data_IF_353136407842
#
_entry.id   IF_353136407842
#
_cell.length_a   1.000
_cell.length_b   1.000
_cell.length_c   1.000
_cell.angle_alpha   90.00
_cell.angle_beta   90.00
_cell.angle_gamma   90.00
#
_symmetry.space_group_name_H-M   'P 1'
#
loop_
_entity.id
_entity.type
_entity.pdbx_description
1 polymer ?
#
# COMPACT_ATOMS: atom_id res chain seq x y z
N UNK A 1 9.57 26.06 -23.20
CA UNK A 1 9.02 24.69 -23.87
C UNK A 1 9.41 23.25 -23.16
N UNK A 2 10.65 23.22 -22.49
CA UNK A 2 11.97 21.91 -22.03
C UNK A 2 10.63 21.81 -20.58
N UNK A 3 10.50 23.04 -19.41
CA UNK A 3 10.05 23.00 -18.62
C UNK A 3 8.38 22.17 -18.74
N UNK A 4 7.19 22.29 -19.43
CA UNK A 4 6.37 22.01 -19.44
C UNK A 4 6.89 20.15 -19.82
N UNK A 5 7.36 20.07 -20.54
CA UNK A 5 7.62 18.58 -20.89
C UNK A 5 8.44 18.02 -19.62
N UNK A 6 9.11 18.34 -18.85
CA UNK A 6 9.62 18.10 -17.60
C UNK A 6 9.07 17.56 -16.70
N UNK A 7 7.63 18.56 -16.59
CA UNK A 7 6.50 18.43 -15.66
C UNK A 7 5.38 17.19 -15.95
N UNK A 8 5.30 16.94 -17.00
CA UNK A 8 4.81 15.96 -17.18
C UNK A 8 5.34 14.12 -16.63
N UNK A 9 6.22 14.48 -17.54
CA UNK A 9 7.18 13.00 -17.13
C UNK A 9 6.82 12.59 -15.44
N UNK A 10 7.52 13.88 -14.53
CA UNK A 10 7.67 14.08 -13.69
C UNK A 10 6.21 13.30 -12.74
N UNK A 11 4.98 14.02 -13.38
CA UNK A 11 3.72 13.52 -12.99
C UNK A 11 3.24 12.08 -13.35
N UNK A 12 3.95 11.38 -14.35
CA UNK A 12 3.89 10.17 -14.82
C UNK A 12 4.59 9.24 -13.86
N UNK A 13 6.11 9.21 -13.39
CA UNK A 13 6.43 8.87 -12.62
C UNK A 13 6.15 8.60 -11.48
N UNK A 14 5.58 9.80 -10.96
CA UNK A 14 4.41 9.25 -9.69
C UNK A 14 3.51 8.99 -9.62
N UNK A 15 2.87 9.48 -10.90
CA UNK A 15 1.47 8.34 -10.99
C UNK A 15 1.19 6.66 -11.21
N UNK A 16 2.58 6.61 -11.21
CA UNK A 16 3.23 5.04 -11.84
C UNK A 16 3.73 4.44 -10.52
N UNK A 17 4.41 4.91 -9.38
CA UNK A 17 5.09 4.97 -7.84
C UNK A 17 3.74 4.55 -6.86
N UNK A 18 2.87 5.81 -7.19
CA UNK A 18 1.79 5.51 -6.37
C UNK A 18 0.74 4.35 -6.56
N UNK A 19 0.51 3.75 -7.70
CA UNK A 19 0.54 2.25 -8.41
C UNK A 19 0.76 1.56 -7.73
N UNK A 20 2.01 1.69 -7.78
CA UNK A 20 3.24 0.21 -7.19
C UNK A 20 3.04 0.31 -5.53
N UNK A 21 2.97 1.37 -4.85
CA UNK A 21 2.89 1.32 -3.90
C UNK A 21 1.84 0.62 -3.56
N UNK A 22 0.81 0.87 -3.81
CA UNK A 22 -0.50 0.90 -3.64
C UNK A 22 -1.12 -0.79 -3.59
N UNK A 23 -0.82 -0.84 -4.71
CA UNK A 23 -0.11 -3.04 -5.41
C UNK A 23 0.06 -3.63 -4.09
N UNK A 24 1.56 -3.36 -3.83
CA UNK A 24 2.50 -3.55 -2.96
C UNK A 24 1.90 -3.50 -1.34
N UNK A 25 1.60 -2.12 -0.87
CA UNK A 25 0.50 -2.66 0.25
C UNK A 25 -0.90 -3.42 0.29
N UNK A 26 -1.81 -3.70 -0.80
CA UNK A 26 -2.48 -4.16 -0.71
C UNK A 26 -2.11 -5.58 -0.57
N UNK A 27 -1.21 -6.08 -1.26
CA UNK A 27 -0.52 -7.64 -1.55
C UNK A 27 -0.09 -7.84 0.17
N UNK A 28 0.65 -6.95 0.89
CA UNK A 28 0.86 -7.16 2.52
C UNK A 28 -0.83 -7.08 2.92
N UNK A 29 -1.52 -6.27 2.76
CA UNK A 29 -2.81 -6.60 3.69
C UNK A 29 -3.59 -7.85 3.53
N UNK A 30 -3.59 -8.33 2.59
CA UNK A 30 -4.18 -9.65 1.44
C UNK A 30 -3.49 -10.82 2.55
N UNK A 31 -2.12 -10.80 2.65
CA UNK A 31 -1.39 -11.68 3.79
C UNK A 31 -1.97 -11.37 5.19
N UNK A 32 -1.89 -10.11 5.48
CA UNK A 32 -2.46 -9.88 7.01
C UNK A 32 -4.48 -9.94 7.44
N UNK A 33 -4.74 -10.45 6.43
CA UNK A 33 -6.09 -10.73 6.34
C UNK A 33 -6.32 -12.40 6.33
N UNK A 34 -5.28 -13.14 5.37
CA UNK A 34 -5.50 -13.84 5.28
C UNK A 34 -5.18 -14.97 6.71
N UNK A 35 -4.09 -13.99 7.66
CA UNK A 35 -3.91 -14.40 9.27
C UNK A 35 -4.73 -14.35 9.91
N UNK A 36 -6.06 -13.01 9.80
CA UNK A 36 -6.62 -13.12 10.52
C UNK A 36 -7.87 -13.68 10.37
N UNK A 37 -8.45 -13.89 9.05
CA UNK A 37 -9.39 -14.66 8.95
C UNK A 37 -8.66 -16.17 9.17
N UNK A 38 -7.63 -16.61 9.41
CA UNK A 38 -7.57 -17.97 10.03
C UNK A 38 -7.56 -17.55 11.60
N UNK A 39 -7.60 -17.52 12.69
CA UNK A 39 -7.98 -16.84 13.91
C UNK A 39 -9.58 -16.58 13.58
N UNK A 40 -10.21 -15.87 12.88
CA UNK A 40 -11.70 -15.72 12.94
C UNK A 40 -12.39 -16.42 11.81
N UNK A 41 -12.67 -17.60 11.86
CA UNK A 41 -12.92 -18.46 10.38
C UNK A 41 -14.54 -17.65 9.88
N UNK A 42 -15.43 -17.08 10.78
CA UNK A 42 -16.56 -16.60 10.56
C UNK A 42 -16.59 -15.14 9.97
N UNK A 43 -15.13 -14.31 9.60
CA UNK A 43 -15.10 -13.00 9.40
C UNK A 43 -15.03 -13.41 7.76
N UNK A 44 -16.01 -12.55 7.17
CA UNK A 44 -16.00 -12.27 5.28
C UNK A 44 -14.90 -10.91 5.23
N UNK A 45 -14.16 -11.35 4.92
CA UNK A 45 -13.40 -9.99 4.60
C UNK A 45 -13.01 -10.12 2.95
N UNK A 46 -13.71 -10.47 2.54
CA UNK A 46 -13.58 -10.16 0.94
C UNK A 46 -13.35 -8.97 0.06
N UNK A 47 -14.22 -7.87 0.96
CA UNK A 47 -14.72 -6.87 0.20
C UNK A 47 -13.13 -5.77 0.82
N UNK A 48 -12.13 -6.50 1.28
CA UNK A 48 -11.28 -5.17 2.25
C UNK A 48 -9.91 -5.28 1.05
N UNK A 49 -9.40 -6.51 0.48
CA UNK A 49 -8.12 -5.80 -0.34
C UNK A 49 -8.47 -4.37 -1.53
N UNK A 50 -9.76 -4.78 -2.02
CA UNK A 50 -10.36 -3.66 -2.73
C UNK A 50 -10.21 -2.27 -2.28
N UNK A 51 -11.01 -2.28 -0.65
CA UNK A 51 -10.94 -0.99 -0.53
C UNK A 51 -9.67 -0.69 0.18
N UNK A 52 -8.77 -1.63 0.73
CA UNK A 52 -7.60 -0.82 1.00
C UNK A 52 -6.82 -0.48 0.32
N UNK A 53 -6.68 -0.74 -1.30
CA UNK A 53 -6.26 -0.25 -2.94
C UNK A 53 -6.41 1.32 -2.72
N UNK A 54 -8.23 1.47 -3.09
CA UNK A 54 -8.38 2.62 -2.88
C UNK A 54 -7.92 3.57 -1.90
N UNK A 55 -8.30 3.16 -0.75
CA UNK A 55 -7.85 3.96 0.96
C UNK A 55 -6.37 4.47 0.58
N UNK A 56 -5.64 3.03 0.09
CA UNK A 56 -3.65 3.56 -0.14
C UNK A 56 -3.98 4.63 -1.58
N UNK A 57 -4.05 4.63 -2.50
CA UNK A 57 -4.04 5.68 -3.69
C UNK A 57 -5.21 7.21 -3.22
N UNK A 58 -6.15 7.26 -2.30
CA UNK A 58 -7.00 8.29 -1.82
C UNK A 58 -6.03 9.02 -1.03
N UNK A 59 -5.12 8.06 -0.32
CA UNK A 59 -4.17 8.72 1.23
C UNK A 59 -2.88 9.58 0.01
N UNK A 60 -2.42 8.75 -1.12
CA UNK A 60 -1.72 9.56 -1.77
C UNK A 60 -2.05 11.11 -2.59
N UNK A 61 -3.74 10.93 -3.16
CA UNK A 61 -4.31 12.12 -3.80
C UNK A 61 -4.24 13.05 -2.23
N UNK A 62 -4.87 12.86 -1.11
CA UNK A 62 -4.93 13.70 0.08
C UNK A 62 -3.67 14.71 0.51
N UNK A 63 -2.31 13.70 0.61
CA UNK A 63 -1.55 13.80 1.33
C UNK A 63 -0.71 15.06 -0.05
N UNK A 64 -0.90 14.75 -1.10
CA UNK A 64 -0.54 16.35 -2.25
C UNK A 64 -1.07 17.58 -1.76
N UNK A 65 -2.09 17.69 -1.31
CA UNK A 65 -3.16 18.46 -1.16
C UNK A 65 -2.95 19.01 -0.24
N UNK A 66 -2.42 18.44 1.06
CA UNK A 66 -2.27 18.29 2.43
C UNK A 66 -0.12 19.32 2.89
N UNK A 67 0.03 19.06 1.60
CA UNK A 67 1.53 19.72 1.81
C UNK A 67 1.74 21.14 2.01
N UNK A 68 0.71 21.81 1.63
CA UNK A 68 0.92 23.47 2.16
C UNK A 68 0.23 23.62 3.62
N UNK A 69 -0.76 22.80 3.96
CA UNK A 69 -1.19 23.00 5.31
C UNK A 69 -0.41 22.86 6.81
N UNK A 70 -0.68 23.97 6.98
CA UNK A 70 0.01 23.53 8.50
C UNK A 70 -0.13 22.20 9.30
N UNK A 71 0.52 21.61 9.89
CA UNK A 71 0.25 20.25 10.61
C UNK A 71 -0.21 21.15 12.05
N UNK A 72 -1.65 20.21 12.65
CA UNK A 72 -2.34 20.46 13.68
C UNK A 72 -2.95 21.62 13.39
N UNK A 73 -2.96 21.97 12.05
CA UNK A 73 -4.49 23.79 11.76
C UNK A 73 -5.81 22.84 12.53
N UNK A 74 -6.48 23.73 12.42
CA UNK A 74 -8.41 23.26 12.36
C UNK A 74 -8.73 22.50 11.18
N UNK A 75 -7.97 23.27 10.01
CA UNK A 75 -8.66 22.85 8.89
C UNK A 75 -7.82 21.11 8.52
N UNK A 76 -6.59 20.84 9.04
CA UNK A 76 -5.92 19.86 9.01
C UNK A 76 -6.95 18.72 10.00
N UNK A 77 -7.32 19.16 10.77
CA UNK A 77 -8.20 18.18 12.21
C UNK A 77 -9.54 18.15 11.27
N UNK A 78 -10.20 18.65 10.65
CA UNK A 78 -11.27 18.44 10.03
C UNK A 78 -11.14 18.00 8.68
N UNK A 79 -10.42 18.18 8.17
CA UNK A 79 -10.21 17.15 6.58
C UNK A 79 -9.84 16.04 7.32
N UNK A 80 -9.02 15.31 8.31
CA UNK A 80 -8.64 14.20 8.43
C UNK A 80 -9.79 13.58 8.94
N UNK A 81 -10.67 14.56 10.19
CA UNK A 81 -11.70 13.86 10.62
C UNK A 81 -13.33 13.63 10.08
N UNK A 82 -12.85 14.25 8.80
CA UNK A 82 -14.24 13.95 7.18
C UNK A 82 -13.87 12.55 6.89
N UNK A 83 -12.29 12.57 6.54
CA UNK A 83 -12.29 11.16 6.31
C UNK A 83 -11.76 10.58 6.75
N UNK A 84 -12.29 10.42 7.59
CA UNK A 84 -12.04 9.06 8.73
C UNK A 84 -13.75 8.65 8.64
N UNK A 85 -14.58 9.49 8.83
CA UNK A 85 -15.77 9.64 9.33
C UNK A 85 -16.29 8.73 7.89
N UNK A 86 -15.81 9.19 6.43
CA UNK A 86 -16.24 9.05 4.92
C UNK A 86 -15.53 7.26 4.75
N UNK A 87 -14.43 6.90 5.30
CA UNK A 87 -13.29 5.76 5.49
C UNK A 87 -14.98 5.24 6.41
N UNK A 88 -15.45 5.35 7.42
CA UNK A 88 -16.04 4.56 8.81
C UNK A 88 -17.71 4.16 7.49
N UNK A 89 -17.97 5.27 7.27
CA UNK A 89 -19.47 4.82 6.52
C UNK A 89 -19.27 4.01 5.24
N UNK A 90 -18.25 4.01 4.73
CA UNK A 90 -18.08 3.25 2.96
C UNK A 90 -17.73 1.40 4.13
N UNK A 91 -16.96 1.82 4.86
CA UNK A 91 -16.44 0.29 5.39
C UNK A 91 -17.50 -0.45 5.66
N UNK A 92 -18.67 0.27 6.57
CA UNK A 92 -19.72 -0.54 7.42
C UNK A 92 -20.76 -0.66 5.98
N UNK A 93 -20.46 0.33 4.82
CA UNK A 93 -21.69 -0.38 3.66
C UNK A 93 -20.99 -1.42 2.54
N UNK A 94 -20.08 -1.66 2.93
CA UNK A 94 -19.36 -2.66 2.08
C UNK A 94 -19.59 -3.56 3.38
N UNK A 95 -19.68 -4.03 4.41
CA UNK A 95 -19.81 -5.02 5.02
C UNK A 95 -21.44 -5.72 4.52
N UNK A 96 -22.16 -4.61 4.91
CA UNK A 96 -23.65 -4.96 4.68
C UNK A 96 -23.80 -5.50 3.60
N UNK A 97 -23.40 -4.99 2.03
CA UNK A 97 -23.42 -5.06 0.87
C UNK A 97 -22.52 -7.21 0.89
N UNK A 98 -21.55 -7.25 1.07
CA UNK A 98 -20.79 -8.36 1.78
C UNK A 98 -21.47 -9.66 2.28
N UNK A 99 -22.27 -9.16 2.96
CA UNK A 99 -23.14 -10.24 4.11
C UNK A 99 -24.81 -10.29 3.79
N UNK A 100 -24.85 -11.37 2.12
CA UNK A 100 -26.50 -11.25 1.79
C UNK A 100 -27.78 -11.70 3.07
N UNK A 101 -27.13 -12.15 4.18
CA UNK A 101 -27.98 -12.94 5.48
C UNK A 101 -28.65 -11.75 6.32
N UNK A 102 -27.56 -10.29 5.96
CA UNK A 102 -28.51 -9.40 6.73
C UNK A 102 -28.80 -7.88 6.59
N UNK A 103 -30.09 -7.97 6.37
CA UNK A 103 -31.18 -6.81 5.67
C UNK A 103 -30.37 -5.59 5.57
N UNK A 104 -29.97 -4.67 4.91
CA UNK A 104 -29.69 -3.57 4.99
C UNK A 104 -30.85 -2.47 5.98
N UNK A 105 -32.30 -2.68 5.61
CA UNK A 105 -33.32 -2.12 6.38
C UNK A 105 -32.98 -2.08 8.08
N UNK A 106 -32.71 -4.01 8.19
CA UNK A 106 -32.70 -4.49 9.53
C UNK A 106 -31.61 -4.05 10.52
N UNK A 107 -30.58 -3.82 9.63
CA UNK A 107 -29.36 -2.98 9.90
C UNK A 107 -29.60 -1.94 10.10
N UNK A 108 -29.69 -0.59 9.33
CA UNK A 108 -30.28 0.80 10.21
C UNK A 108 -31.12 0.48 10.95
N UNK A 109 -32.34 0.26 11.17
CA UNK A 109 -33.28 -0.15 12.47
C UNK A 109 -32.47 -0.62 13.45
N UNK A 110 -31.48 -0.94 13.29
CA UNK A 110 -31.06 -1.47 14.52
C UNK A 110 -30.20 -0.28 14.91
N UNK A 111 -29.66 0.49 13.87
CA UNK A 111 -28.43 2.08 14.83
C UNK A 111 -29.82 2.98 15.42
N UNK A 112 -30.74 2.89 15.11
CA UNK A 112 -31.71 3.85 16.10
C UNK A 112 -31.70 3.17 17.20
N UNK A 113 -32.01 1.81 17.72
CA UNK A 113 -32.84 1.27 19.31
C UNK A 113 -30.95 1.80 19.85
N UNK A 114 -29.97 1.13 19.12
CA UNK A 114 -28.38 0.80 19.76
C UNK A 114 -27.35 1.65 19.13
N UNK A 115 -27.50 2.75 18.54
CA UNK A 115 -26.31 3.07 18.04
C UNK A 115 -24.84 2.60 18.12
N UNK A 116 -24.43 3.05 19.25
CA UNK A 116 -23.05 2.52 19.88
C UNK A 116 -22.64 0.64 19.55
N UNK A 117 -23.40 -0.01 19.83
CA UNK A 117 -23.37 -1.27 19.74
C UNK A 117 -24.05 -1.64 18.24
N UNK A 118 -24.76 -1.28 17.95
CA UNK A 118 -25.24 -1.65 16.33
C UNK A 118 -24.60 -0.87 15.61
N UNK A 119 -23.42 -0.22 15.31
CA UNK A 119 -23.06 0.45 14.53
C UNK A 119 -21.64 0.44 14.49
N UNK A 120 -20.97 -0.20 16.09
CA UNK A 120 -19.57 -0.30 16.40
C UNK A 120 -20.11 -1.41 16.71
N UNK A 121 -19.83 -2.68 15.68
CA UNK A 121 -19.51 -4.16 15.84
C UNK A 121 -18.17 -4.42 15.55
N UNK A 122 -17.32 -5.49 16.43
CA UNK A 122 -16.23 -6.07 16.73
C UNK A 122 -15.38 -6.17 15.61
N UNK A 123 -16.08 -6.90 14.19
CA UNK A 123 -15.47 -7.44 13.01
C UNK A 123 -15.25 -5.70 12.72
N UNK A 124 -15.73 -4.39 12.41
CA UNK A 124 -15.91 -2.94 12.23
C UNK A 124 -14.49 -2.43 12.57
N UNK A 125 -14.44 -3.15 14.23
CA UNK A 125 -13.88 -2.45 15.05
C UNK A 125 -12.05 -3.15 14.59
N UNK A 126 -11.96 -4.67 14.00
CA UNK A 126 -10.94 -4.58 13.22
C UNK A 126 -10.33 -4.19 11.99
N UNK A 127 -11.16 -3.85 11.09
CA UNK A 127 -11.40 -3.36 10.27
C UNK A 127 -10.72 -1.83 10.09
N UNK A 128 -11.57 -1.02 11.21
CA UNK A 128 -10.71 0.04 10.82
C UNK A 128 -9.43 0.56 11.47
N UNK A 129 -8.83 -0.69 12.22
CA UNK A 129 -7.34 -1.10 13.04
C UNK A 129 -6.79 -0.93 11.61
N UNK A 130 -7.01 -2.16 11.14
CA UNK A 130 -6.61 -2.37 9.28
C UNK A 130 -6.37 -1.34 8.85
N UNK A 131 -7.35 -0.76 8.46
CA UNK A 131 -7.02 0.81 7.90
C UNK A 131 -6.75 2.09 8.11
N UNK A 132 -6.72 1.78 9.25
CA UNK A 132 -5.70 3.28 10.28
C UNK A 132 -4.28 2.38 9.82
N UNK A 133 -3.84 1.30 10.22
CA UNK A 133 -2.62 0.69 9.94
C UNK A 133 -1.92 0.98 8.69
N UNK A 134 -3.48 0.46 7.32
CA UNK A 134 -2.91 0.93 6.08
C UNK A 134 -2.61 2.97 5.75
N UNK A 135 -3.24 3.13 6.18
CA UNK A 135 -3.52 4.53 6.08
C UNK A 135 -1.96 5.56 6.32
N UNK A 136 -1.65 5.01 8.14
CA UNK A 136 -0.59 5.26 8.17
C UNK A 136 0.60 5.26 7.61
N UNK A 137 1.04 4.25 6.73
CA UNK A 137 1.40 3.07 6.28
C UNK A 137 1.85 3.65 5.02
N UNK A 138 0.68 4.13 4.22
CA UNK A 138 0.55 4.47 2.90
C UNK A 138 1.18 6.23 3.04
N UNK A 139 0.74 7.03 3.86
CA UNK A 139 1.19 8.34 4.37
C UNK A 139 2.95 8.63 4.89
N UNK A 140 3.45 7.67 5.10
CA UNK A 140 4.96 7.14 5.05
C UNK A 140 5.67 7.21 3.73
N UNK A 141 5.24 6.25 3.11
CA UNK A 141 5.39 5.83 1.98
C UNK A 141 5.22 7.31 0.98
N UNK A 142 4.13 8.29 1.22
CA UNK A 142 3.90 9.20 0.36
C UNK A 142 4.80 10.69 0.54
N UNK A 143 5.35 10.55 2.04
CA UNK A 143 6.08 11.57 2.50
C UNK A 143 7.88 11.01 1.78
N UNK A 144 7.98 10.33 2.29
CA UNK A 144 9.43 9.41 1.69
C UNK A 144 9.39 9.88 0.47
N UNK A 145 8.56 8.79 -0.50
CA UNK A 145 8.73 9.48 -2.08
C UNK A 145 8.68 11.53 -2.58
N UNK A 146 7.74 12.01 -1.75
CA UNK A 146 7.88 13.36 -1.66
C UNK A 146 9.22 13.90 -1.60
N UNK A 147 10.04 13.66 -0.49
CA UNK A 147 10.98 14.27 -0.25
C UNK A 147 12.27 13.43 -0.95
N UNK A 148 12.14 12.38 -1.54
CA UNK A 148 12.89 11.76 -2.42
C UNK A 148 12.87 12.71 -3.84
N UNK A 149 11.89 13.08 -4.11
CA UNK A 149 11.40 13.71 -5.02
C UNK A 149 11.40 15.11 -5.44
N UNK A 150 12.08 16.02 -4.54
CA UNK A 150 11.79 17.14 -4.43
C UNK A 150 12.95 17.82 -5.47
N UNK A 151 12.33 18.85 -6.28
CA UNK A 151 13.83 18.84 -7.20
C UNK A 151 14.94 20.46 -7.42
N UNK A 152 15.53 19.94 -6.98
CA UNK A 152 16.53 21.15 -6.67
C UNK A 152 17.04 22.24 -7.31
N UNK A 153 16.01 22.50 -8.47
CA UNK A 153 16.62 23.20 -9.50
C UNK A 153 16.57 25.10 -8.98
N UNK A 154 16.22 25.20 -8.22
CA UNK A 154 16.30 27.02 -8.15
C UNK A 154 16.83 26.89 -6.51
N UNK A 155 17.25 26.09 -5.81
CA UNK A 155 18.04 25.91 -4.65
C UNK A 155 19.07 26.69 -4.29
N UNK A 156 19.39 27.29 -3.05
CA UNK A 156 20.84 27.98 -3.30
C UNK A 156 21.69 26.48 -2.50
N UNK A 157 23.21 27.26 -3.28
CA UNK A 157 24.33 26.08 -2.91
C UNK A 157 24.12 25.41 -1.61
N UNK A 158 23.86 26.07 -0.84
CA UNK A 158 24.35 25.57 0.69
C UNK A 158 22.99 24.76 0.68
N UNK A 159 21.76 24.75 0.76
CA UNK A 159 20.71 24.30 0.32
C UNK A 159 20.76 22.67 -0.58
N UNK A 160 21.30 22.67 -1.43
CA UNK A 160 21.49 21.73 -2.26
C UNK A 160 22.40 20.87 -1.60
N UNK A 161 23.18 21.05 -0.63
CA UNK A 161 24.02 20.29 0.61
C UNK A 161 23.08 19.38 0.95
N UNK A 162 22.71 19.99 1.96
CA UNK A 162 21.67 19.65 3.24
C UNK A 162 20.64 18.85 2.78
N UNK A 163 20.34 18.88 1.21
CA UNK A 163 19.13 18.30 0.88
C UNK A 163 19.60 16.76 0.22
N UNK A 164 20.88 16.77 -0.02
CA UNK A 164 21.85 15.74 -0.70
C UNK A 164 21.69 14.25 0.51
N UNK A 165 21.88 15.08 1.77
CA UNK A 165 21.91 14.13 2.88
C UNK A 165 20.66 13.28 3.51
N UNK A 166 19.60 14.48 3.14
CA UNK A 166 18.35 14.11 3.10
C UNK A 166 17.54 12.98 2.10
N UNK A 167 17.99 13.26 1.21
CA UNK A 167 17.58 12.06 0.03
C UNK A 167 18.29 10.66 0.39
N UNK A 168 19.80 10.39 0.31
CA UNK A 168 20.03 9.17 1.16
C UNK A 168 19.76 8.65 1.84
N UNK A 169 19.21 9.70 2.82
CA UNK A 169 18.43 9.07 4.49
C UNK A 169 16.84 8.57 3.67
N UNK A 170 15.99 9.25 2.97
CA UNK A 170 14.90 9.14 2.37
C UNK A 170 15.14 7.37 1.10
N UNK A 171 16.20 7.42 0.96
CA UNK A 171 16.32 6.08 0.00
C UNK A 171 16.26 5.38 1.12
N UNK A 172 17.06 5.20 1.85
CA UNK A 172 17.63 4.08 3.19
C UNK A 172 16.22 3.58 3.78
N UNK A 173 15.60 4.55 3.86
CA UNK A 173 14.19 4.32 4.80
C UNK A 173 13.28 3.65 4.04
N UNK A 174 13.18 3.93 2.63
CA UNK A 174 12.35 3.41 1.84
C UNK A 174 12.78 1.76 1.53
N UNK A 175 13.85 1.60 1.47
CA UNK A 175 14.90 0.46 1.17
C UNK A 175 14.52 -0.53 2.65
N UNK A 176 14.83 0.45 4.02
CA UNK A 176 14.47 -0.43 5.49
C UNK A 176 13.01 -0.49 5.33
N UNK A 177 12.26 0.15 5.02
CA UNK A 177 10.56 -0.03 5.63
C UNK A 177 9.95 -1.34 4.37
N UNK A 178 10.49 -0.98 2.75
CA UNK A 178 9.78 -2.17 1.60
C UNK A 178 10.63 -3.77 2.27
N UNK A 179 12.13 -3.95 2.55
CA UNK A 179 12.33 -5.07 3.64
C UNK A 179 11.67 -5.55 4.59
N UNK A 180 11.58 -4.02 5.55
CA UNK A 180 11.25 -4.73 7.30
C UNK A 180 9.26 -5.04 7.27
N UNK A 181 8.01 -4.29 5.88
CA UNK A 181 7.02 -4.80 5.41
C UNK A 181 7.13 -6.47 4.87
N UNK A 182 7.82 -6.59 4.42
CA UNK A 182 8.51 -7.93 3.68
C UNK A 182 8.71 -9.16 4.68
N UNK A 183 9.14 -8.80 5.31
CA UNK A 183 10.06 -9.67 6.31
C UNK A 183 8.80 -9.38 7.52
N UNK A 184 8.22 -8.91 7.91
CA UNK A 184 6.82 -9.06 8.52
C UNK A 184 5.82 -10.13 7.44
N UNK A 185 5.35 -9.74 6.17
CA UNK A 185 4.32 -10.54 5.75
C UNK A 185 5.30 -12.27 5.90
N UNK A 186 6.50 -12.30 5.65
CA UNK A 186 6.84 -13.60 5.26
C UNK A 186 6.79 -14.41 7.01
N UNK A 187 7.24 -13.70 7.96
CA UNK A 187 6.93 -14.26 9.30
C UNK A 187 4.95 -14.53 9.29
N UNK A 188 4.42 -13.44 8.95
CA UNK A 188 3.07 -13.99 9.09
C UNK A 188 2.38 -15.32 8.01
N UNK A 189 3.21 -15.43 6.90
CA UNK A 189 3.28 -16.48 6.21
C UNK A 189 3.64 -17.60 6.64
N UNK A 190 4.73 -17.61 7.05
CA UNK A 190 5.25 -19.01 7.69
C UNK A 190 4.69 -19.24 9.03
N UNK A 191 3.78 -18.08 9.75
CA UNK A 191 3.11 -18.84 10.91
C UNK A 191 1.83 -19.33 10.42
N UNK A 192 0.87 -18.84 9.42
CA UNK A 192 -0.04 -19.13 8.49
C UNK A 192 0.11 -20.52 8.44
N UNK A 193 0.99 -20.70 7.66
CA UNK A 193 1.91 -21.85 7.00
C UNK A 193 2.24 -23.27 8.37
N UNK A 194 2.54 -22.75 9.08
CA UNK A 194 3.10 -23.64 10.55
C UNK A 194 2.45 -24.39 10.57
N UNK A 195 0.59 -24.30 11.01
CA UNK A 195 -0.25 -24.99 11.60
C UNK A 195 -0.08 -26.33 11.16
N UNK A 196 -0.29 -26.26 12.57
CA UNK A 196 -0.75 -28.08 13.17
C UNK A 196 -1.30 -29.06 12.31
N UNK A 197 -1.68 -29.09 11.20
CA UNK A 197 -2.50 -30.28 10.42
C UNK A 197 -1.21 -31.44 10.09
N UNK A 198 -0.22 -30.63 9.72
CA UNK A 198 1.16 -31.49 9.16
C UNK A 198 1.30 -32.05 10.73
N UNK A 199 1.33 -31.74 11.82
CA UNK A 199 1.38 -32.63 12.95
C UNK A 199 0.21 -33.38 12.97
N UNK A 200 -0.52 -33.41 12.66
CA UNK A 200 -1.42 -34.34 12.79
C UNK A 200 -1.74 -35.38 11.71
N UNK A 201 -1.50 -34.73 10.53
CA UNK A 201 -1.80 -35.71 8.91
C UNK A 201 -0.24 -36.67 9.20
N UNK A 202 0.75 -36.08 9.85
CA UNK A 202 2.00 -37.11 10.20
C UNK A 202 1.34 -38.40 11.13
N UNK A 203 0.04 -38.05 12.01
CA UNK A 203 -0.61 -39.11 12.90
C UNK A 203 -1.34 -39.74 12.45
N UNK A 204 -2.02 -39.24 11.85
CA UNK A 204 -3.35 -39.97 10.74
C UNK A 204 -2.68 -40.62 9.65
N UNK A 205 -1.67 -40.61 9.22
CA UNK A 205 -1.32 -41.10 7.72
C UNK A 205 -1.90 -41.04 6.39
N UNK A 206 -2.52 -39.96 6.13
CA UNK A 206 -3.28 -39.10 5.53
C UNK A 206 -2.36 -39.04 4.49
N UNK A 207 -3.18 -38.84 3.37
CA UNK A 207 -3.09 -39.26 1.48
C UNK A 207 -2.11 -37.12 1.47
N UNK A 208 -1.23 -37.20 0.83
CA UNK A 208 -0.52 -35.62 0.63
C UNK A 208 -1.06 -34.69 -0.09
N UNK A 209 -2.23 -34.95 -1.01
CA UNK A 209 -2.27 -34.47 -2.01
C UNK A 209 -3.83 -33.72 -2.28
N UNK A 210 -4.43 -33.40 -1.70
CA UNK A 210 -5.31 -31.94 -1.19
C UNK A 210 -4.73 -30.88 -1.76
N UNK A 211 -3.90 -30.52 -2.51
CA UNK A 211 -2.78 -29.11 -2.94
C UNK A 211 -3.27 -27.96 -3.22
N UNK A 212 -4.72 -27.46 -3.41
CA UNK A 212 -5.48 -26.71 -4.37
C UNK A 212 -5.73 -25.41 -3.64
N UNK A 213 -5.81 -25.19 -2.72
CA UNK A 213 -6.42 -23.97 -1.74
C UNK A 213 -5.09 -23.83 -1.06
N UNK A 214 -3.70 -24.76 -0.78
CA UNK A 214 -2.20 -23.94 -0.05
C UNK A 214 -1.56 -23.31 -0.95
N UNK A 215 -1.77 -22.74 -2.04
CA UNK A 215 -0.80 -21.60 -3.15
C UNK A 215 -1.32 -20.33 -3.03
N UNK A 216 -2.26 -19.65 -2.43
CA UNK A 216 -2.73 -18.69 -2.10
C UNK A 216 -2.08 -17.72 -1.74
N UNK A 217 -1.65 -17.88 -0.66
CA UNK A 217 -0.64 -17.47 0.39
C UNK A 217 0.36 -17.11 0.21
N UNK A 218 1.49 -17.78 -0.58
CA UNK A 218 2.89 -17.80 -1.36
C UNK A 218 2.59 -16.81 -2.37
N UNK A 219 1.60 -16.49 -3.09
CA UNK A 219 1.33 -15.57 -4.38
C UNK A 219 1.99 -14.06 -4.42
N UNK A 220 1.02 -14.21 -2.99
CA UNK A 220 1.17 -12.47 -2.24
C UNK A 220 2.42 -12.29 -1.90
N UNK A 221 3.05 -12.73 -1.42
CA UNK A 221 4.33 -13.09 -0.93
C UNK A 221 5.37 -12.56 -2.11
N UNK A 222 5.12 -12.97 -2.92
CA UNK A 222 6.39 -13.00 -4.55
C UNK A 222 5.42 -11.55 -5.08
N UNK A 223 4.84 -11.56 -5.29
CA UNK A 223 4.23 -10.34 -5.69
C UNK A 223 4.41 -8.86 -5.44
N UNK A 224 4.33 -9.29 -3.74
CA UNK A 224 4.94 -8.30 -3.24
C UNK A 224 6.62 -7.59 -3.22
N UNK A 225 7.34 -9.04 -3.35
CA UNK A 225 8.65 -8.63 -3.54
C UNK A 225 8.52 -7.86 -5.02
N UNK A 226 8.24 -8.83 -6.24
CA UNK A 226 8.33 -8.55 -7.50
C UNK A 226 7.85 -6.83 -7.16
N UNK A 227 6.68 -6.23 -6.93
CA UNK A 227 6.15 -4.66 -6.99
C UNK A 227 7.65 -4.35 -6.24
N UNK A 228 7.76 -5.05 -4.98
CA UNK A 228 8.94 -3.63 -4.19
C UNK A 228 10.43 -3.99 -5.23
N UNK A 229 10.59 -4.75 -5.84
CA UNK A 229 11.87 -4.84 -7.02
C UNK A 229 11.23 -3.43 -8.06
N UNK A 230 10.65 -3.34 -8.62
CA UNK A 230 9.90 -2.40 -10.12
C UNK A 230 9.57 -1.25 -8.88
N UNK A 231 9.20 -0.79 -7.33
CA UNK A 231 9.40 0.42 -7.06
C UNK A 231 10.87 1.15 -6.56
N UNK A 232 12.19 0.09 -6.20
CA UNK A 232 13.19 0.47 -6.04
C UNK A 232 13.90 0.43 -7.37
N UNK A 233 13.87 0.16 -8.66
CA UNK A 233 13.84 0.22 -9.59
C UNK A 233 13.52 1.37 -10.51
N UNK A 234 12.32 1.58 -10.05
CA UNK A 234 11.93 3.07 -10.69
C UNK A 234 12.28 4.39 -9.90
N UNK A 235 13.04 4.07 -8.43
CA UNK A 235 13.39 4.84 -7.51
C UNK A 235 14.56 4.99 -8.09
N UNK A 236 15.87 4.12 -8.08
CA UNK A 236 16.95 3.99 -8.93
C UNK A 236 17.34 4.86 -10.14
N UNK A 237 16.20 4.99 -10.76
CA UNK A 237 16.31 5.30 -12.53
C UNK A 237 15.90 6.85 -12.20
N UNK A 238 14.83 6.89 -11.37
CA UNK A 238 14.45 8.58 -11.33
C UNK A 238 15.72 9.09 -10.37
N UNK A 239 17.02 8.71 -9.20
CA UNK A 239 18.02 8.86 -8.91
C UNK A 239 19.63 9.20 -10.18
N UNK A 240 19.34 8.01 -10.98
CA UNK A 240 20.70 7.80 -12.33
C UNK A 240 20.10 9.32 -12.74
N UNK A 241 18.67 9.46 -13.32
CA UNK A 241 18.33 10.34 -13.88
C UNK A 241 19.01 11.90 -13.84
N UNK A 242 18.52 11.95 -12.51
CA UNK A 242 19.47 13.26 -12.25
C UNK A 242 20.37 13.93 -11.83
N UNK A 243 21.58 12.41 -11.55
CA UNK A 243 22.97 12.61 -11.87
C UNK A 243 23.41 12.89 -13.46
N UNK A 244 22.38 12.56 -14.42
CA UNK A 244 22.97 12.45 -16.06
C UNK A 244 22.29 14.08 -16.33
N UNK A 245 21.59 14.22 -15.86
CA UNK A 245 20.71 15.64 -16.06
C UNK A 245 21.70 16.47 -15.25
N UNK A 246 22.80 16.54 -14.05
CA UNK A 246 23.24 17.52 -13.77
C UNK A 246 24.90 17.39 -14.41
N UNK A 247 25.15 16.62 -14.51
CA UNK A 247 25.96 16.05 -15.84
C UNK A 247 25.99 16.69 -17.03
N UNK A 248 24.93 17.37 -17.70
CA UNK A 248 24.69 18.22 -19.04
C UNK A 248 24.62 16.71 -20.30
N UNK A 249 24.34 15.18 -19.56
CA UNK A 249 24.14 14.04 -20.40
C UNK A 249 22.49 14.24 -21.29
N UNK A 250 22.41 14.65 -22.36
CA UNK A 250 20.94 14.32 -22.75
C UNK A 250 20.49 12.71 -23.09
N UNK A 251 19.75 12.04 -22.56
CA UNK A 251 18.90 10.98 -22.64
C UNK A 251 18.03 10.46 -23.41
N UNK A 252 17.77 9.53 -24.06
CA UNK A 252 15.94 9.60 -25.05
C UNK A 252 15.68 9.13 -24.25
N UNK A 253 14.14 9.58 -23.96
CA UNK A 253 12.72 8.97 -23.27
C UNK A 253 12.62 7.96 -23.64
N UNK A 254 12.64 7.37 -24.29
CA UNK A 254 12.37 6.15 -24.35
C UNK A 254 12.60 5.16 -23.74
N UNK A 255 13.66 5.38 -23.13
CA UNK A 255 14.45 4.08 -22.63
C UNK A 255 13.66 3.93 -20.70
N UNK A 256 13.22 5.05 -20.35
CA UNK A 256 11.82 4.43 -19.42
C UNK A 256 11.00 4.25 -19.54
N UNK A 257 10.10 4.39 -20.56
CA UNK A 257 8.85 3.49 -21.18
C UNK A 257 9.31 1.83 -21.64
N UNK A 258 10.57 1.91 -22.40
CA UNK A 258 10.97 0.38 -22.65
C UNK A 258 11.71 0.09 -21.21
N UNK A 259 12.16 0.03 -20.38
CA UNK A 259 12.71 0.01 -19.26
C UNK A 259 11.57 -0.85 -18.18
N UNK A 260 10.57 0.11 -18.09
CA UNK A 260 9.18 -0.25 -17.15
C UNK A 260 8.37 -1.31 -18.30
N UNK A 261 8.30 -1.46 -19.86
CA UNK A 261 7.75 -2.45 -20.24
C UNK A 261 8.88 -4.11 -20.25
N UNK A 262 9.76 -4.19 -19.86
CA UNK A 262 10.79 -5.30 -20.33
C UNK A 262 10.83 -5.36 -18.75
N UNK A 263 10.21 -4.58 -17.89
CA UNK A 263 9.99 -5.62 -16.54
C UNK A 263 9.31 -6.01 -15.79
N UNK A 264 7.97 -5.21 -16.80
CA UNK A 264 6.48 -5.72 -16.96
C UNK A 264 6.98 -7.36 -17.25
N UNK A 265 7.23 -7.33 -18.53
CA UNK A 265 7.37 -8.54 -19.28
C UNK A 265 7.92 -9.59 -18.31
N UNK A 266 9.03 -9.37 -18.11
CA UNK A 266 9.97 -9.73 -17.31
C UNK A 266 8.81 -10.72 -15.81
N UNK A 267 8.33 -9.75 -14.94
CA UNK A 267 7.20 -10.24 -14.66
C UNK A 267 6.08 -11.56 -14.49
N UNK A 268 5.59 -10.67 -15.83
CA UNK A 268 4.99 -11.83 -16.04
C UNK A 268 5.66 -13.16 -17.00
N UNK A 269 6.29 -13.06 -17.52
CA UNK A 269 7.50 -14.61 -17.32
C UNK A 269 7.46 -15.43 -16.36
N UNK A 270 7.73 -14.85 -15.44
CA UNK A 270 8.23 -15.04 -13.82
C UNK A 270 6.71 -15.58 -12.81
N UNK A 271 5.82 -15.08 -13.03
CA UNK A 271 4.46 -15.84 -13.07
C UNK A 271 3.31 -16.48 -13.22
#
# INVERSE_FOLDING_TARGET
MESARTQGFNRFLWIVSSLVVALMLTSAMITLIQFMQRLLPTWDAVYLPGFIFFLVLERWYIHRRMENLPVFSAEWFLTIGAEWIIITIILRLLMVISNPSQSLWGEILSWIGNYGKGFFSTELIIVLIIAIFTWLTSAHFAALIDEYNQELLDMDPTVIASLYIGRTAAREQIISSVFSIGAGMLVLTAITRADWQVFKDLEAGGNIFSLSDRYVGSANLLFFFVLALVFLSISNYAALRRTWRTSGITINRNVVRNWVIYSLVFLSLLG
#
